data_IF_595199326854
#
_entry.id   IF_595199326854
#
_cell.length_a   1.000
_cell.length_b   1.000
_cell.length_c   1.000
_cell.angle_alpha   90.00
_cell.angle_beta   90.00
_cell.angle_gamma   90.00
#
_symmetry.space_group_name_H-M   'P 1'
#
loop_
_entity.id
_entity.type
_entity.pdbx_description
1 polymer ?
#
# COMPACT_ATOMS: atom_id res chain seq x y z
N UNK A 1 1.97 15.06 2.59
CA UNK A 1 3.36 13.88 3.35
C UNK A 1 2.65 12.21 2.29
N UNK A 2 4.01 11.83 2.17
CA UNK A 2 3.88 10.83 1.02
C UNK A 2 3.97 9.44 1.46
N UNK A 3 3.45 8.64 1.06
CA UNK A 3 4.05 7.24 1.71
C UNK A 3 4.18 5.62 0.76
N UNK A 4 4.95 5.09 0.74
CA UNK A 4 4.79 3.44 -0.42
C UNK A 4 3.66 2.55 0.35
N UNK A 5 2.96 1.77 -0.16
CA UNK A 5 2.31 0.82 0.31
C UNK A 5 2.78 -0.67 -0.94
N UNK A 6 3.11 -1.35 0.03
CA UNK A 6 3.84 -2.33 -0.58
C UNK A 6 2.87 -4.16 -0.11
N UNK A 7 2.59 -4.37 -0.78
CA UNK A 7 1.50 -5.36 -0.97
C UNK A 7 2.14 -7.33 -1.41
N UNK A 8 2.46 -8.29 -0.59
CA UNK A 8 2.87 -9.41 -1.23
C UNK A 8 2.32 -9.97 -0.98
N UNK A 9 1.78 -11.62 -1.62
CA UNK A 9 1.47 -12.60 -0.95
C UNK A 9 0.98 -13.46 -2.30
N UNK A 10 0.12 -14.08 -1.88
CA UNK A 10 -0.72 -15.24 -3.25
C UNK A 10 -1.76 -14.30 -3.84
N UNK A 11 -1.73 -14.48 -5.03
CA UNK A 11 -2.81 -13.46 -6.56
C UNK A 11 -4.40 -14.39 -6.06
N UNK A 12 -5.09 -13.38 -5.99
CA UNK A 12 -6.46 -13.27 -5.91
C UNK A 12 -7.15 -12.25 -6.85
N UNK A 13 -8.66 -13.06 -7.20
CA UNK A 13 -9.51 -11.38 -7.49
C UNK A 13 -9.34 -10.68 -6.59
N UNK A 14 -9.36 -9.63 -6.76
CA UNK A 14 -9.96 -8.09 -6.19
C UNK A 14 -9.04 -7.40 -5.09
N UNK A 15 -7.55 -7.83 -5.78
CA UNK A 15 -6.83 -7.47 -4.40
C UNK A 15 -6.55 -5.92 -4.66
N UNK A 16 -6.64 -5.22 -5.86
CA UNK A 16 -6.19 -3.66 -6.48
C UNK A 16 -7.60 -3.28 -6.09
N UNK A 17 -8.74 -3.72 -6.45
CA UNK A 17 -10.07 -3.15 -5.79
C UNK A 17 -10.35 -2.67 -4.48
N UNK A 18 -10.03 -4.10 -3.58
CA UNK A 18 -9.78 -3.80 -2.50
C UNK A 18 -8.88 -3.08 -1.53
N UNK A 19 -7.68 -2.66 -1.85
CA UNK A 19 -6.93 -2.06 -1.53
C UNK A 19 -6.97 -0.61 -1.54
N UNK A 20 -7.57 -0.03 -3.03
CA UNK A 20 -7.75 0.74 -3.73
C UNK A 20 -9.64 1.68 -2.82
N UNK A 21 -10.10 0.59 -2.55
CA UNK A 21 -11.63 1.10 -1.76
C UNK A 21 -10.76 1.60 -0.13
N UNK A 22 -10.36 1.33 0.29
CA UNK A 22 -10.20 1.50 1.18
C UNK A 22 -8.98 2.66 1.46
N UNK A 23 -8.35 3.17 0.32
CA UNK A 23 -7.58 4.01 0.61
C UNK A 23 -8.54 5.19 0.04
N UNK A 24 -9.24 5.16 -1.21
CA UNK A 24 -10.58 5.93 -1.22
C UNK A 24 -11.29 6.57 -0.47
N UNK A 25 -11.42 5.25 0.57
CA UNK A 25 -12.27 5.73 1.57
C UNK A 25 -12.36 7.02 3.08
N UNK A 26 -10.69 6.79 2.61
CA UNK A 26 -9.64 7.84 3.75
C UNK A 26 -9.00 9.06 2.87
N UNK A 27 -9.83 9.04 1.69
CA UNK A 27 -9.13 10.25 0.77
C UNK A 27 -7.41 10.03 0.59
N UNK A 28 -6.97 8.96 0.50
CA UNK A 28 -5.90 8.74 0.27
C UNK A 28 -5.68 8.59 -1.62
N UNK A 29 -4.95 9.63 -1.76
CA UNK A 29 -4.61 9.63 -3.75
C UNK A 29 -3.53 8.80 -3.63
N UNK A 30 -3.92 7.97 -4.79
CA UNK A 30 -2.82 6.89 -5.66
C UNK A 30 -2.41 7.89 -6.47
N UNK A 31 -0.78 7.90 -6.56
CA UNK A 31 -0.26 8.81 -7.44
C UNK A 31 0.68 7.95 -8.49
N UNK A 32 1.06 6.92 -7.87
CA UNK A 32 1.86 5.78 -9.28
C UNK A 32 1.13 4.26 -8.17
N UNK A 33 1.23 3.21 -9.44
CA UNK A 33 1.62 2.23 -8.80
C UNK A 33 2.17 1.13 -9.59
N UNK A 34 2.99 -0.05 -9.51
CA UNK A 34 3.43 -0.54 -10.34
C UNK A 34 3.08 -2.21 -9.52
N UNK A 35 2.89 -3.24 -10.40
CA UNK A 35 2.89 -4.68 -9.89
C UNK A 35 3.00 -5.70 -10.82
N UNK A 36 3.57 -6.58 -10.46
CA UNK A 36 4.00 -8.01 -10.96
C UNK A 36 3.09 -9.38 -10.38
N UNK A 37 3.11 -9.92 -11.31
CA UNK A 37 3.05 -11.83 -10.65
C UNK A 37 3.52 -12.37 -11.37
N UNK A 38 4.66 -13.28 -10.36
CA UNK A 38 5.32 -14.45 -10.39
C UNK A 38 4.61 -15.69 -10.32
N UNK A 39 3.99 -16.72 -10.78
CA UNK A 39 3.54 -17.60 -10.87
C UNK A 39 2.44 -17.50 -9.91
N UNK A 40 1.89 -17.76 -9.09
CA UNK A 40 0.71 -17.43 -7.82
C UNK A 40 0.74 -16.67 -6.66
N UNK A 41 1.90 -15.47 -7.02
CA UNK A 41 2.22 -14.26 -5.94
C UNK A 41 2.55 -13.37 -6.54
N UNK A 42 1.62 -12.30 -5.60
CA UNK A 42 1.47 -10.93 -6.19
C UNK A 42 2.39 -10.00 -5.51
N UNK A 43 3.11 -8.96 -5.96
CA UNK A 43 3.68 -7.93 -5.86
C UNK A 43 2.90 -6.64 -5.92
N UNK A 44 2.72 -5.68 -5.50
CA UNK A 44 2.63 -4.61 -5.73
C UNK A 44 2.94 -3.46 -5.12
N UNK A 45 3.49 -2.50 -5.36
CA UNK A 45 3.83 -1.09 -4.73
C UNK A 45 3.28 -0.18 -5.00
N UNK A 46 2.27 0.48 -4.67
CA UNK A 46 2.01 1.87 -4.47
C UNK A 46 2.74 3.53 -4.36
N UNK A 47 2.89 4.11 -4.42
CA UNK A 47 3.11 5.37 -4.26
C UNK A 47 2.15 6.51 -3.70
N UNK A 48 1.54 6.78 -2.94
CA UNK A 48 0.51 7.94 -1.90
C UNK A 48 1.19 9.13 -1.66
N UNK A 49 -0.21 10.14 -1.80
CA UNK A 49 -0.24 11.09 -1.07
C UNK A 49 -1.30 11.02 -0.15
N UNK A 50 -0.97 11.37 1.37
CA UNK A 50 -1.94 11.34 2.33
C UNK A 50 -2.17 12.99 2.76
N UNK A 51 -1.73 14.37 2.00
CA UNK A 51 -2.20 15.47 2.16
C UNK A 51 -3.81 15.55 2.48
N UNK A 52 -4.63 15.01 1.46
CA UNK A 52 -5.87 15.31 1.53
C UNK A 52 -6.68 14.30 2.43
N UNK A 53 -6.29 13.51 3.55
CA UNK A 53 -6.47 12.53 4.32
C UNK A 53 -6.31 13.02 5.47
N UNK A 54 -7.09 12.06 6.57
CA UNK A 54 -7.25 12.73 8.03
C UNK A 54 -6.48 12.01 8.73
N UNK A 55 -5.71 10.53 7.69
CA UNK A 55 -4.81 9.84 8.45
C UNK A 55 -3.32 10.32 8.25
N UNK A 56 -2.52 9.67 9.28
CA UNK A 56 -1.01 9.91 9.30
C UNK A 56 -0.92 8.62 8.95
N UNK A 57 0.52 8.26 8.83
CA UNK A 57 1.42 6.89 8.10
C UNK A 57 0.54 5.65 9.66
N UNK A 58 0.62 6.24 9.99
CA UNK A 58 0.26 5.23 11.72
C UNK A 58 -0.98 4.97 11.73
N UNK A 59 -1.82 5.67 11.33
CA UNK A 59 -3.25 5.73 10.93
C UNK A 59 -3.69 4.69 10.25
N UNK A 60 -3.15 4.98 8.65
CA UNK A 60 -2.85 4.18 7.88
C UNK A 60 -2.93 2.43 8.04
N UNK A 61 -1.02 2.74 8.59
CA UNK A 61 -0.85 1.08 8.95
C UNK A 61 -2.06 0.59 9.75
N UNK A 62 -2.87 0.82 10.63
CA UNK A 62 -3.80 0.43 11.47
C UNK A 62 -4.77 -0.08 10.30
N UNK A 63 -5.09 0.72 9.55
CA UNK A 63 -6.47 0.27 8.55
C UNK A 63 -6.27 -0.95 8.10
N UNK A 64 -4.69 -0.89 7.61
CA UNK A 64 -4.54 -2.49 6.88
C UNK A 64 -3.67 -3.38 7.56
N UNK A 65 -3.79 -3.63 8.69
CA UNK A 65 -3.17 -4.48 10.24
C UNK A 65 -3.68 -5.34 9.94
N UNK A 66 -5.00 -5.88 9.45
CA UNK A 66 -5.88 -7.27 9.64
C UNK A 66 -6.58 -6.92 7.98
N UNK A 67 -5.79 -6.54 7.26
CA UNK A 67 -6.27 -6.72 5.82
C UNK A 67 -6.93 -7.92 4.79
N UNK A 68 -5.57 -8.94 5.49
CA UNK A 68 -5.58 -10.26 4.28
C UNK A 68 -4.67 -11.17 4.85
N UNK A 69 -4.94 -12.14 5.51
CA UNK A 69 -4.11 -13.10 6.34
C UNK A 69 -3.22 -13.88 5.26
N UNK A 70 -3.63 -13.64 4.14
CA UNK A 70 -2.14 -13.95 2.69
C UNK A 70 -2.05 -12.96 2.34
N UNK A 71 -2.03 -11.96 2.78
CA UNK A 71 -1.19 -10.86 1.76
C UNK A 71 -0.69 -10.07 3.00
N UNK A 72 0.64 -9.34 3.02
CA UNK A 72 1.43 -8.92 3.77
C UNK A 72 1.42 -7.44 2.62
N UNK A 73 0.98 -6.53 3.93
CA UNK A 73 0.92 -5.49 3.32
C UNK A 73 1.47 -4.00 4.33
N UNK A 74 2.80 -3.59 4.12
CA UNK A 74 3.35 -2.69 4.25
C UNK A 74 3.41 -0.96 4.07
N UNK A 75 3.06 -0.24 4.79
CA UNK A 75 3.50 0.89 4.19
C UNK A 75 4.44 1.82 5.30
N UNK A 76 4.80 2.59 4.69
CA UNK A 76 5.95 3.12 5.15
C UNK A 76 6.17 4.81 4.71
N UNK A 77 6.85 5.68 5.51
CA UNK A 77 6.99 7.17 4.45
C UNK A 77 8.01 7.12 3.22
N UNK A 78 8.05 8.11 2.59
CA UNK A 78 8.80 8.27 1.81
C UNK A 78 10.17 8.33 2.24
N UNK A 79 10.34 9.07 3.15
CA UNK A 79 11.92 9.34 3.69
C UNK A 79 12.47 7.76 4.17
N UNK A 80 11.45 6.84 4.94
CA UNK A 80 11.87 5.64 5.62
C UNK A 80 12.16 4.90 4.17
N UNK A 81 11.25 4.81 3.16
CA UNK A 81 10.83 3.81 2.00
C UNK A 81 12.71 4.10 1.22
N UNK A 82 13.17 5.10 1.33
CA UNK A 82 13.97 6.13 0.37
C UNK A 82 15.56 5.42 0.92
N UNK A 83 15.39 5.19 2.35
CA UNK A 83 16.94 5.10 3.20
C UNK A 83 16.57 3.75 2.97
N UNK A 84 16.07 3.13 3.04
CA UNK A 84 16.19 1.43 2.88
C UNK A 84 16.65 0.89 1.66
N UNK A 85 16.16 1.78 0.39
CA UNK A 85 16.57 1.39 -1.05
C UNK A 85 17.70 2.00 -1.16
N UNK A 86 18.79 2.55 -0.55
CA UNK A 86 19.50 3.53 -0.81
C UNK A 86 21.04 2.88 -1.63
N UNK A 87 21.41 3.12 -2.51
CA UNK A 87 22.67 2.45 -2.50
C UNK A 87 23.90 3.15 -2.24
#
# INVERSE_FOLDING_TARGET
MKAFLTVIGHDRVGIIADVSAKLAKHNVNILDITQTILHDYFTMVMFLSLETSDLDIAGLQSVFADFDENLEVRIQSEEIFNSMHRL
#
